data_IF_932559070011
#
_entry.id   IF_932559070011
#
_cell.length_a   1.000
_cell.length_b   1.000
_cell.length_c   1.000
_cell.angle_alpha   90.00
_cell.angle_beta   90.00
_cell.angle_gamma   90.00
#
_symmetry.space_group_name_H-M   'P 1'
#
loop_
_entity.id
_entity.type
_entity.pdbx_description
1 polymer ?
#
# COMPACT_ATOMS: atom_id res chain seq x y z
N UNK A 1 -11.90 -36.73 -15.46
CA UNK A 1 -11.40 -36.48 -14.56
C UNK A 1 -11.53 -35.78 -13.50
N UNK A 2 -11.36 -35.98 -12.40
CA UNK A 2 -12.07 -35.50 -11.17
C UNK A 2 -10.95 -33.84 -11.03
N UNK A 3 -11.95 -32.62 -11.71
CA UNK A 3 -11.50 -31.26 -11.35
C UNK A 3 -11.09 -31.17 -9.58
N UNK A 4 -10.26 -31.99 -9.41
CA UNK A 4 -9.95 -31.38 -7.73
C UNK A 4 -9.02 -30.24 -7.83
N UNK A 5 -9.05 -29.22 -7.56
CA UNK A 5 -8.27 -27.79 -7.62
C UNK A 5 -7.40 -28.10 -6.23
N UNK A 6 -6.53 -27.89 -6.31
CA UNK A 6 -5.52 -27.85 -5.03
C UNK A 6 -4.88 -26.18 -5.02
N UNK A 7 -4.70 -25.72 -3.63
CA UNK A 7 -4.24 -24.54 -3.63
C UNK A 7 -3.16 -24.53 -2.80
N UNK A 8 -1.72 -24.46 -2.78
CA UNK A 8 -0.67 -23.65 -2.74
C UNK A 8 -0.31 -22.76 -2.23
N UNK A 9 1.01 -22.07 -1.84
CA UNK A 9 2.12 -21.17 -2.40
C UNK A 9 2.50 -21.01 -3.31
N UNK A 10 2.80 -20.00 -3.94
CA UNK A 10 3.36 -19.53 -5.45
C UNK A 10 4.92 -20.29 -5.41
N UNK A 11 5.92 -20.46 -6.29
CA UNK A 11 6.90 -21.07 -6.24
C UNK A 11 7.98 -20.54 -7.89
N UNK A 12 9.09 -20.35 -7.74
CA UNK A 12 9.61 -20.09 -8.85
C UNK A 12 9.14 -20.69 -10.18
N UNK A 13 8.84 -21.97 -10.03
CA UNK A 13 8.57 -22.60 -10.56
C UNK A 13 6.92 -22.80 -11.96
N UNK A 14 6.55 -21.27 -10.89
CA UNK A 14 5.17 -20.87 -11.44
C UNK A 14 5.10 -19.42 -12.21
N UNK A 15 6.11 -18.64 -11.46
CA UNK A 15 6.39 -17.23 -12.10
C UNK A 15 6.12 -17.57 -13.69
N UNK A 16 6.49 -17.92 -14.71
CA UNK A 16 6.29 -17.39 -15.96
C UNK A 16 4.33 -17.84 -15.98
N UNK A 17 4.21 -19.15 -15.63
CA UNK A 17 2.63 -19.51 -15.96
C UNK A 17 1.82 -18.10 -15.35
N UNK A 18 2.16 -17.96 -14.23
CA UNK A 18 1.10 -16.60 -13.72
C UNK A 18 1.22 -15.38 -14.00
N UNK A 19 2.41 -15.20 -14.75
CA UNK A 19 2.93 -13.48 -15.54
C UNK A 19 2.21 -13.51 -16.76
N UNK A 20 2.01 -14.85 -17.21
CA UNK A 20 0.80 -15.28 -18.86
C UNK A 20 -0.41 -15.01 -18.44
N UNK A 21 -0.90 -16.09 -17.33
CA UNK A 21 -2.68 -15.61 -16.84
C UNK A 21 -2.51 -14.58 -16.48
N UNK A 22 -1.85 -13.99 -15.63
CA UNK A 22 -2.30 -12.39 -15.27
C UNK A 22 -2.38 -11.53 -16.21
N UNK A 23 -1.46 -11.32 -17.56
CA UNK A 23 -1.75 -10.51 -18.54
C UNK A 23 -3.06 -11.24 -19.31
N UNK A 24 -3.22 -11.91 -19.54
CA UNK A 24 -4.34 -12.21 -20.39
C UNK A 24 -5.70 -11.98 -19.26
N UNK A 25 -5.86 -11.91 -17.89
CA UNK A 25 -6.82 -11.58 -16.87
C UNK A 25 -6.95 -9.92 -16.98
N UNK A 26 -6.11 -9.40 -17.01
CA UNK A 26 -5.92 -7.92 -17.37
C UNK A 26 -6.28 -6.99 -19.06
N UNK A 27 -5.83 -8.36 -19.72
CA UNK A 27 -6.47 -7.99 -21.35
C UNK A 27 -8.15 -8.00 -21.05
N UNK A 28 -8.76 -9.27 -20.43
CA UNK A 28 -10.13 -9.42 -19.99
C UNK A 28 -10.72 -8.37 -19.35
N UNK A 29 -9.97 -7.89 -18.55
CA UNK A 29 -11.29 -7.15 -17.16
C UNK A 29 -10.78 -5.71 -17.94
N UNK A 30 -9.31 -5.06 -18.59
CA UNK A 30 -9.65 -3.64 -19.23
C UNK A 30 -9.55 -3.60 -21.30
N UNK A 31 -10.68 -4.77 -21.57
CA UNK A 31 -10.64 -4.48 -22.94
C UNK A 31 -11.07 -2.89 -23.48
N UNK A 32 -11.29 -3.05 -24.57
CA UNK A 32 -11.03 -1.91 -25.05
C UNK A 32 -9.82 -0.72 -25.21
N UNK A 33 -9.83 0.17 -26.16
CA UNK A 33 -8.75 0.65 -26.77
C UNK A 33 -8.17 2.01 -25.75
N UNK A 34 -9.25 2.61 -24.93
CA UNK A 34 -9.46 3.44 -24.03
C UNK A 34 -8.62 2.99 -23.12
N UNK A 35 -8.45 1.55 -22.69
CA UNK A 35 -8.14 1.19 -21.44
C UNK A 35 -6.61 0.77 -21.53
N UNK A 36 -6.20 1.01 -22.58
CA UNK A 36 -4.63 0.50 -22.94
C UNK A 36 -3.14 1.29 -22.47
N UNK A 37 -3.72 2.41 -22.00
CA UNK A 37 -2.55 2.94 -20.87
C UNK A 37 -2.91 2.29 -19.51
N UNK A 38 -4.00 1.74 -19.14
CA UNK A 38 -4.11 1.00 -17.98
C UNK A 38 -3.48 -0.62 -17.70
N UNK A 39 -3.92 -1.10 -18.96
CA UNK A 39 -3.26 -2.58 -18.79
C UNK A 39 -2.00 -2.33 -19.15
N UNK A 40 -1.10 -1.17 -19.91
CA UNK A 40 0.38 -1.25 -20.27
C UNK A 40 0.76 -1.37 -18.68
N UNK A 41 0.19 -0.61 -18.22
CA UNK A 41 0.55 0.06 -16.83
C UNK A 41 0.48 -1.45 -15.57
N UNK A 42 -0.71 -1.75 -15.68
CA UNK A 42 -0.65 -2.88 -14.57
C UNK A 42 0.75 -3.81 -14.99
N UNK A 43 0.18 -4.26 -16.17
CA UNK A 43 1.07 -5.66 -16.41
C UNK A 43 2.63 -5.23 -16.43
N UNK A 44 2.84 -4.48 -16.42
CA UNK A 44 4.83 -3.74 -16.51
C UNK A 44 4.88 -3.73 -14.67
N UNK A 45 3.63 -4.10 -13.73
CA UNK A 45 4.11 -4.06 -12.41
C UNK A 45 4.23 -5.82 -11.89
N UNK A 46 4.18 -6.44 -12.94
CA UNK A 46 4.19 -7.92 -12.35
C UNK A 46 4.66 -8.68 -14.02
N UNK A 47 5.69 -8.22 -14.13
CA UNK A 47 6.69 -9.46 -15.22
C UNK A 47 6.76 -10.36 -14.23
N UNK A 48 7.77 -11.34 -14.95
CA UNK A 48 8.59 -12.39 -14.39
C UNK A 48 9.42 -11.73 -13.04
N UNK A 49 10.39 -10.69 -13.41
CA UNK A 49 10.74 -10.22 -11.95
C UNK A 49 10.33 -10.17 -10.73
N UNK A 50 9.18 -9.34 -11.06
CA UNK A 50 8.61 -8.61 -10.27
C UNK A 50 8.13 -9.68 -9.42
N UNK A 51 7.04 -10.85 -9.94
CA UNK A 51 6.56 -12.01 -9.59
C UNK A 51 7.73 -12.72 -8.76
N UNK A 52 9.06 -12.83 -9.23
CA UNK A 52 9.77 -13.59 -8.52
C UNK A 52 10.00 -13.13 -7.13
N UNK A 53 10.76 -11.79 -7.22
CA UNK A 53 10.57 -11.09 -5.68
C UNK A 53 9.78 -11.10 -4.93
N UNK A 54 8.60 -11.03 -5.62
CA UNK A 54 7.19 -11.29 -5.03
C UNK A 54 7.04 -13.02 -3.77
N UNK A 55 7.59 -13.91 -4.93
CA UNK A 55 8.13 -15.52 -3.73
C UNK A 55 8.92 -15.59 -2.72
N UNK A 56 9.82 -14.29 -3.19
CA UNK A 56 11.48 -14.55 -2.29
C UNK A 56 10.55 -13.39 -0.67
N UNK A 57 9.94 -12.39 -0.78
CA UNK A 57 9.17 -11.57 -0.28
C UNK A 57 8.54 -12.39 0.97
N UNK A 58 8.91 -12.26 2.15
CA UNK A 58 8.04 -13.13 3.49
C UNK A 58 6.46 -12.31 3.76
N UNK A 59 6.12 -11.67 3.57
CA UNK A 59 4.96 -10.79 3.73
C UNK A 59 4.56 -10.73 2.81
N UNK A 60 4.19 -11.37 1.39
CA UNK A 60 3.47 -11.58 0.41
C UNK A 60 3.12 -12.87 0.30
N UNK A 61 1.76 -12.60 0.48
CA UNK A 61 0.69 -13.95 0.45
C UNK A 61 0.11 -14.30 -0.98
N UNK A 62 1.13 -14.84 -1.91
CA UNK A 62 0.82 -15.42 -2.65
C UNK A 62 0.74 -16.56 -3.36
N UNK A 63 -0.77 -17.20 -3.93
CA UNK A 63 -0.84 -18.68 -4.26
C UNK A 63 -1.12 -18.69 -5.60
N UNK A 64 -1.09 -20.31 -5.69
CA UNK A 64 -1.43 -20.23 -6.75
C UNK A 64 -2.70 -21.37 -7.15
N UNK A 65 -3.96 -21.44 -7.74
CA UNK A 65 -4.45 -22.76 -7.91
C UNK A 65 -4.48 -23.88 -8.92
N UNK A 66 -4.08 -24.84 -8.55
CA UNK A 66 -3.94 -25.99 -9.95
C UNK A 66 -4.98 -27.11 -9.70
N UNK A 67 -5.33 -27.44 -11.05
CA UNK A 67 -5.76 -28.65 -11.22
C UNK A 67 -5.35 -29.56 -12.02
N UNK A 68 -4.24 -30.50 -11.41
CA UNK A 68 -3.23 -31.53 -12.01
C UNK A 68 -1.96 -30.90 -12.07
N UNK A 69 -1.92 -30.56 -13.38
CA UNK A 69 -0.74 -30.19 -13.57
C UNK A 69 -0.71 -28.44 -14.39
N UNK A 70 -2.31 -28.05 -14.38
CA UNK A 70 -2.65 -26.93 -15.08
C UNK A 70 -2.94 -25.78 -14.02
N UNK A 71 -2.67 -24.62 -14.25
CA UNK A 71 -2.85 -23.39 -13.35
C UNK A 71 -4.22 -22.73 -13.79
N UNK A 72 -4.69 -23.34 -12.80
CA UNK A 72 -6.67 -22.62 -12.43
C UNK A 72 -6.83 -21.43 -12.30
N UNK A 73 -5.72 -20.50 -11.32
CA UNK A 73 -5.65 -19.22 -11.15
C UNK A 73 -4.99 -19.01 -10.03
N UNK A 74 -4.92 -17.55 -9.61
CA UNK A 74 -3.92 -17.14 -8.64
C UNK A 74 -4.59 -16.27 -7.66
N UNK A 75 -3.70 -15.66 -6.60
CA UNK A 75 -4.31 -14.68 -5.78
C UNK A 75 -2.83 -13.90 -5.13
N UNK A 76 -2.42 -12.78 -5.12
CA UNK A 76 -1.43 -12.12 -4.72
C UNK A 76 -2.18 -10.99 -3.18
N UNK A 77 -1.81 -10.97 -2.19
CA UNK A 77 -1.78 -10.39 -1.30
C UNK A 77 -0.59 -9.95 -0.38
N UNK A 78 -0.85 -8.91 0.64
CA UNK A 78 0.27 -8.67 1.25
C UNK A 78 0.13 -8.39 2.35
N UNK A 79 0.68 -8.74 3.64
CA UNK A 79 0.53 -8.40 4.75
C UNK A 79 1.06 -7.12 5.38
N UNK A 80 0.42 -6.16 5.70
CA UNK A 80 1.18 -4.94 6.86
C UNK A 80 0.30 -4.74 7.50
N UNK A 81 1.08 -3.92 8.58
CA UNK A 81 0.03 -2.92 9.56
C UNK A 81 -1.01 -3.73 10.28
N UNK A 82 -1.04 -4.95 10.58
CA UNK A 82 -2.08 -6.14 11.18
C UNK A 82 -3.43 -6.23 10.18
N UNK A 83 -3.20 -5.88 8.95
CA UNK A 83 -4.13 -6.16 7.89
C UNK A 83 -3.51 -6.94 6.67
N UNK A 84 -4.45 -7.63 6.12
CA UNK A 84 -4.20 -8.58 5.12
C UNK A 84 -4.84 -7.38 3.73
N UNK A 85 -4.07 -7.16 3.01
CA UNK A 85 -4.07 -6.64 1.57
C UNK A 85 -4.66 -7.93 0.44
N UNK A 86 -5.64 -8.02 0.48
CA UNK A 86 -5.74 -8.70 -1.21
C UNK A 86 -6.21 -8.03 -2.49
N UNK A 87 -4.73 -7.93 -3.24
CA UNK A 87 -4.79 -7.11 -4.61
C UNK A 87 -5.24 -7.53 -5.55
N UNK A 88 -4.68 -8.92 -5.99
CA UNK A 88 -5.07 -9.38 -7.04
C UNK A 88 -5.96 -10.94 -6.90
N UNK A 89 -6.83 -10.78 -7.68
CA UNK A 89 -7.66 -12.87 -7.96
C UNK A 89 -7.32 -12.76 -9.16
N UNK A 90 -6.78 -14.18 -9.68
CA UNK A 90 -7.22 -13.80 -10.89
C UNK A 90 -8.01 -15.95 -10.93
N UNK A 91 -8.72 -16.39 -12.17
CA UNK A 91 -9.19 -17.26 -12.37
C UNK A 91 -9.43 -17.39 -13.81
N UNK A 92 -8.65 -18.43 -14.38
CA UNK A 92 -9.07 -19.21 -15.91
C UNK A 92 -10.01 -19.54 -16.03
N UNK A 93 -10.92 -18.82 -17.16
CA UNK A 93 -11.84 -19.15 -17.77
C UNK A 93 -12.55 -19.86 -17.71
N UNK A 94 -12.16 -21.02 -17.97
CA UNK A 94 -12.41 -22.92 -17.67
C UNK A 94 -12.76 -23.58 -16.28
N UNK A 95 -11.88 -22.62 -15.49
CA UNK A 95 -12.06 -22.91 -13.87
C UNK A 95 -13.08 -22.03 -13.07
N UNK A 96 -13.63 -21.16 -13.61
CA UNK A 96 -14.95 -20.33 -12.99
C UNK A 96 -15.95 -20.88 -12.29
N UNK A 97 -16.39 -20.62 -11.37
CA UNK A 97 -17.54 -21.41 -10.52
C UNK A 97 -16.92 -22.98 -10.40
N UNK A 98 -16.15 -23.31 -10.42
CA UNK A 98 -15.60 -24.80 -9.84
C UNK A 98 -15.15 -24.65 -9.05
N UNK A 99 -14.82 -23.60 -8.00
CA UNK A 99 -14.71 -22.97 -6.58
C UNK A 99 -12.89 -22.56 -6.47
N UNK A 100 -12.59 -22.80 -7.72
CA UNK A 100 -10.87 -22.28 -7.48
C UNK A 100 -10.26 -20.89 -6.93
N UNK A 101 -11.38 -19.70 -6.99
CA UNK A 101 -11.57 -18.53 -6.67
C UNK A 101 -11.93 -18.90 -5.08
N UNK A 102 -12.53 -19.46 -5.06
CA UNK A 102 -13.27 -19.77 -3.61
C UNK A 102 -11.89 -20.13 -2.51
N UNK A 103 -11.44 -21.10 -2.70
CA UNK A 103 -10.03 -21.83 -2.39
C UNK A 103 -8.74 -20.67 -2.16
N UNK A 104 -8.60 -20.11 -3.27
CA UNK A 104 -7.42 -19.07 -3.12
C UNK A 104 -8.10 -18.07 -2.05
N UNK A 105 -9.06 -17.53 -1.97
CA UNK A 105 -9.70 -16.08 -0.64
C UNK A 105 -9.66 -17.50 0.61
N UNK A 106 -9.87 -18.39 0.54
CA UNK A 106 -9.94 -18.97 1.93
C UNK A 106 -8.77 -19.17 2.62
N UNK A 107 -7.73 -19.07 1.59
CA UNK A 107 -6.30 -19.52 2.24
C UNK A 107 -5.39 -18.78 2.46
N UNK A 108 -5.79 -17.49 1.74
CA UNK A 108 -5.17 -16.65 1.93
C UNK A 108 -5.44 -15.79 3.11
N UNK A 109 -7.06 -15.54 3.09
CA UNK A 109 -7.72 -15.24 4.61
C UNK A 109 -7.52 -15.59 5.82
N UNK A 110 -7.01 -17.11 5.80
CA UNK A 110 -6.82 -17.72 7.17
C UNK A 110 -4.87 -17.92 6.93
N UNK A 111 -4.30 -17.67 6.09
CA UNK A 111 -2.92 -17.04 6.63
C UNK A 111 -2.40 -15.78 7.01
N UNK A 112 -3.23 -14.90 6.79
CA UNK A 112 -3.46 -13.61 7.38
C UNK A 112 -4.01 -13.75 8.55
N UNK A 113 -5.24 -14.22 8.91
CA UNK A 113 -5.51 -14.27 10.29
C UNK A 113 -4.49 -15.09 11.14
N UNK A 114 -3.67 -15.98 10.65
CA UNK A 114 -2.33 -16.36 11.17
C UNK A 114 -1.35 -15.43 11.93
N UNK A 115 -1.41 -14.82 10.98
CA UNK A 115 0.07 -13.58 11.10
C UNK A 115 -0.42 -12.51 12.08
N UNK A 116 -1.77 -13.01 12.52
CA UNK A 116 -2.30 -11.71 12.89
C UNK A 116 -3.38 -10.71 12.65
N UNK A 117 -3.51 -10.87 11.87
CA UNK A 117 -4.53 -9.71 10.73
C UNK A 117 -5.39 -9.74 11.47
N UNK A 118 -5.98 -8.53 11.49
CA UNK A 118 -8.00 -8.68 12.18
C UNK A 118 -8.70 -8.38 11.43
N UNK A 119 -8.15 -8.27 9.87
CA UNK A 119 -8.97 -7.31 9.05
C UNK A 119 -8.80 -8.16 7.50
N UNK A 120 -9.85 -8.16 6.71
CA UNK A 120 -8.61 -8.31 5.36
C UNK A 120 -9.25 -7.09 4.13
N UNK A 121 -8.52 -6.32 3.23
CA UNK A 121 -9.03 -5.65 2.86
C UNK A 121 -8.54 -5.92 0.99
N UNK A 122 -9.89 -5.23 0.33
CA UNK A 122 -9.62 -5.68 -1.24
C UNK A 122 -10.07 -4.31 -2.09
N UNK A 123 -9.74 -3.84 -3.42
CA UNK A 123 -10.16 -3.39 -4.28
C UNK A 123 -10.48 -3.97 -5.33
N UNK A 124 -11.58 -3.85 -5.91
CA UNK A 124 -12.51 -4.36 -6.69
C UNK A 124 -12.77 -3.70 -7.64
N UNK A 125 -13.31 -4.07 -8.95
CA UNK A 125 -14.31 -3.09 -10.20
C UNK A 125 -15.52 -3.39 -9.77
N UNK A 126 -16.89 -2.46 -9.26
CA UNK A 126 -17.73 -2.27 -9.20
C UNK A 126 -18.26 -3.67 -9.67
N UNK A 127 -19.73 -4.35 -9.92
CA UNK A 127 -20.32 -5.33 -10.39
C UNK A 127 -20.93 -6.31 -8.93
N UNK A 128 -22.39 -6.71 -8.91
CA UNK A 128 -23.14 -7.72 -8.82
C UNK A 128 -22.59 -8.91 -8.57
N UNK A 129 -21.97 -9.72 -9.75
CA UNK A 129 -21.20 -11.02 -9.34
C UNK A 129 -20.13 -11.04 -8.64
N UNK A 130 -18.98 -9.69 -8.75
CA UNK A 130 -17.82 -9.97 -7.93
C UNK A 130 -18.42 -9.29 -6.50
N UNK A 131 -19.00 -8.38 -6.22
CA UNK A 131 -19.08 -8.15 -5.18
C UNK A 131 -20.30 -9.40 -4.21
N UNK A 132 -20.87 -10.13 -5.01
CA UNK A 132 -21.67 -11.11 -4.52
C UNK A 132 -20.21 -12.18 -4.02
N UNK A 133 -19.61 -12.35 -4.96
CA UNK A 133 -18.65 -13.27 -4.72
C UNK A 133 -18.03 -13.06 -3.44
N UNK A 134 -17.12 -11.79 -3.13
CA UNK A 134 -16.40 -11.25 -2.06
C UNK A 134 -17.65 -11.46 -0.45
N UNK A 135 -18.83 -10.94 -0.84
CA UNK A 135 -19.79 -11.35 0.28
C UNK A 135 -19.73 -12.05 1.19
N UNK A 136 -19.53 -13.73 0.23
CA UNK A 136 -19.54 -15.15 1.09
C UNK A 136 -18.39 -15.61 2.19
N UNK A 137 -17.09 -14.13 1.86
CA UNK A 137 -16.17 -14.11 3.01
C UNK A 137 -16.52 -12.94 3.85
N UNK A 138 -17.59 -12.29 4.02
CA UNK A 138 -17.81 -11.07 4.82
C UNK A 138 -17.53 -10.05 4.05
N UNK A 139 -16.63 -10.22 3.31
CA UNK A 139 -16.68 -8.42 3.09
C UNK A 139 -17.81 -7.96 2.41
N UNK A 140 -17.46 -6.41 2.91
CA UNK A 140 -18.44 -5.40 3.10
C UNK A 140 -18.02 -3.86 2.22
N UNK A 141 -19.33 -3.21 1.76
CA UNK A 141 -18.19 -2.25 0.89
C UNK A 141 -18.23 -1.11 1.79
N UNK A 142 -16.85 -0.34 2.09
CA UNK A 142 -16.47 0.88 2.67
C UNK A 142 -16.74 1.70 2.07
N UNK A 143 -15.96 2.12 0.14
CA UNK A 143 -15.96 3.20 -0.60
C UNK A 143 -15.84 2.93 -1.67
N UNK A 144 -16.51 3.54 -2.82
CA UNK A 144 -16.63 3.44 -3.40
C UNK A 144 -15.73 4.91 -4.18
N UNK A 145 -14.73 5.03 -5.10
CA UNK A 145 -13.62 5.76 -5.69
C UNK A 145 -13.80 5.86 -7.09
N UNK A 146 -14.57 6.53 -7.74
CA UNK A 146 -15.23 7.45 -8.95
C UNK A 146 -13.64 7.09 -9.98
N UNK A 147 -12.95 7.79 -9.26
CA UNK A 147 -11.76 8.02 -10.57
C UNK A 147 -10.21 7.95 -9.76
N UNK A 148 -10.31 6.62 -10.56
CA UNK A 148 -9.27 6.00 -10.13
C UNK A 148 -8.17 6.34 -10.90
N UNK A 149 -6.84 5.83 -10.86
CA UNK A 149 -5.40 5.47 -11.64
C UNK A 149 -6.34 5.04 -12.97
N UNK A 150 -7.03 3.42 -12.88
CA UNK A 150 -7.42 2.73 -13.64
C UNK A 150 -8.15 3.27 -15.09
N UNK A 151 -8.73 4.13 -15.17
CA UNK A 151 -9.88 4.99 -15.27
C UNK A 151 -11.10 4.54 -15.08
N UNK A 152 -11.22 3.50 -14.46
CA UNK A 152 -12.64 2.87 -14.20
C UNK A 152 -12.84 3.03 -12.58
N UNK A 153 -13.85 3.01 -12.02
CA UNK A 153 -14.28 2.70 -10.35
C UNK A 153 -14.10 2.23 -9.74
N UNK A 154 -13.75 1.81 -8.95
CA UNK A 154 -13.10 1.01 -7.78
C UNK A 154 -13.73 1.05 -6.62
N UNK A 155 -14.19 0.04 -6.27
CA UNK A 155 -15.09 -0.39 -4.46
C UNK A 155 -13.81 -0.69 -3.10
N UNK A 156 -13.97 -0.18 -2.39
CA UNK A 156 -12.89 -0.57 -1.51
C UNK A 156 -13.89 -1.92 -0.61
N UNK A 157 -13.52 -2.54 -0.53
CA UNK A 157 -14.32 -3.80 0.42
C UNK A 157 -13.30 -4.58 1.27
N UNK A 158 -14.15 -4.53 2.89
CA UNK A 158 -13.29 -4.51 4.18
C UNK A 158 -13.87 -6.05 4.60
N UNK A 159 -13.51 -7.08 5.17
CA UNK A 159 -13.84 -8.36 5.86
C UNK A 159 -13.27 -8.06 7.25
N UNK A 160 -13.73 -8.40 8.86
CA UNK A 160 -13.25 -9.01 9.63
C UNK A 160 -12.70 -10.16 9.95
N UNK A 161 -11.36 -10.63 10.34
CA UNK A 161 -11.02 -11.93 10.54
C UNK A 161 -11.37 -11.97 12.44
N UNK A 162 -11.24 -11.35 12.73
CA UNK A 162 -11.21 -11.09 14.68
C UNK A 162 -11.67 -9.77 14.71
N UNK A 163 -12.31 -9.74 16.16
CA UNK A 163 -12.57 -8.42 17.15
C UNK A 163 -10.72 -8.03 17.17
N UNK A 164 -10.43 -6.60 17.13
CA UNK A 164 -9.60 -5.77 17.16
C UNK A 164 -9.92 -5.06 18.17
N UNK A 165 -8.65 -5.28 18.76
CA UNK A 165 -8.71 -3.64 19.63
C UNK A 165 -8.45 -1.88 19.18
N UNK A 166 -8.64 -0.98 19.74
CA UNK A 166 -8.32 -0.32 19.78
C UNK A 166 -7.11 0.67 19.39
N UNK A 167 -5.93 0.18 20.01
CA UNK A 167 -4.91 -0.04 19.23
C UNK A 167 -4.41 -0.58 18.27
N UNK A 168 -4.87 -1.77 17.99
CA UNK A 168 -4.79 -2.42 16.47
C UNK A 168 -5.40 -1.59 15.21
N UNK A 169 -6.69 -1.15 15.63
CA UNK A 169 -7.41 -0.35 14.55
C UNK A 169 -6.53 0.92 14.11
N UNK A 170 -6.09 1.09 15.52
CA UNK A 170 -5.24 2.61 15.02
C UNK A 170 -4.10 3.06 14.87
N UNK A 171 -3.93 3.78 13.78
CA UNK A 171 -2.72 3.95 12.94
C UNK A 171 -2.07 4.94 13.01
N UNK A 172 -0.38 5.55 13.32
CA UNK A 172 -0.34 6.96 13.93
C UNK A 172 1.66 7.08 13.10
N UNK A 173 1.19 7.77 12.09
CA UNK A 173 2.16 8.43 11.10
C UNK A 173 2.84 9.59 11.61
N UNK A 174 3.97 9.93 11.55
CA UNK A 174 4.88 10.95 11.73
C UNK A 174 5.45 11.27 10.38
N UNK A 175 5.48 12.77 9.80
CA UNK A 175 6.12 13.05 8.53
C UNK A 175 6.90 14.22 9.08
N UNK A 176 8.33 14.70 9.23
CA UNK A 176 9.51 15.46 9.54
C UNK A 176 9.92 16.13 8.72
N UNK A 177 10.02 17.77 8.35
CA UNK A 177 10.81 17.90 7.16
C UNK A 177 11.24 19.41 7.34
N UNK A 178 11.55 20.04 6.59
CA UNK A 178 11.48 21.55 6.58
C UNK A 178 11.00 22.52 5.74
N UNK A 179 10.65 23.73 6.33
CA UNK A 179 9.49 24.44 5.40
C UNK A 179 9.88 24.45 4.15
N UNK A 180 9.19 23.97 3.27
CA UNK A 180 9.10 23.73 1.88
C UNK A 180 9.03 22.75 1.25
N UNK A 181 9.24 21.72 2.20
CA UNK A 181 9.80 20.26 1.65
C UNK A 181 8.26 19.86 1.19
N UNK A 182 6.88 20.14 1.78
CA UNK A 182 5.67 19.80 1.15
C UNK A 182 5.12 19.16 2.60
N UNK A 183 5.21 19.39 3.46
CA UNK A 183 4.98 18.38 4.19
C UNK A 183 3.36 18.56 4.69
N UNK A 184 3.17 19.45 4.94
CA UNK A 184 1.50 19.72 5.23
C UNK A 184 0.86 19.26 4.03
N UNK A 185 1.19 19.53 2.47
CA UNK A 185 0.81 18.96 1.61
C UNK A 185 0.38 17.69 1.47
N UNK A 186 1.81 16.46 1.63
CA UNK A 186 1.64 15.04 1.58
C UNK A 186 0.58 14.41 3.15
N UNK A 187 0.51 15.59 4.15
CA UNK A 187 -0.51 14.98 5.35
C UNK A 187 -1.83 15.24 4.56
N UNK A 188 -1.83 16.22 4.40
CA UNK A 188 -3.35 16.36 3.93
C UNK A 188 -3.80 15.30 2.54
N UNK A 189 -2.66 15.62 1.75
CA UNK A 189 -3.17 13.87 0.99
C UNK A 189 -3.39 12.38 1.40
N UNK A 190 -2.25 12.19 2.41
CA UNK A 190 -2.53 10.96 3.19
C UNK A 190 -3.77 11.02 3.65
N UNK A 191 -4.25 12.10 4.64
CA UNK A 191 -5.30 12.00 5.58
C UNK A 191 -6.68 11.80 4.27
N UNK A 192 -7.08 12.62 3.57
CA UNK A 192 -7.80 12.97 2.51
C UNK A 192 -7.91 11.14 1.83
N UNK A 193 -6.76 10.12 1.53
CA UNK A 193 -7.08 9.19 0.97
C UNK A 193 -7.72 7.89 2.00
N UNK A 194 -7.03 8.35 3.33
CA UNK A 194 -7.66 7.08 3.97
C UNK A 194 -9.24 7.85 4.52
N UNK A 195 -9.47 8.87 4.55
CA UNK A 195 -11.01 9.34 4.64
C UNK A 195 -11.57 8.68 3.39
N UNK A 196 -11.06 8.99 2.16
CA UNK A 196 -11.94 8.44 1.69
C UNK A 196 -12.22 7.14 1.43
N UNK A 197 -11.30 6.19 2.25
CA UNK A 197 -11.23 4.90 2.68
C UNK A 197 -12.30 4.43 3.58
N UNK A 198 -13.52 5.70 4.28
CA UNK A 198 -13.99 5.30 5.20
C UNK A 198 -13.12 5.27 6.75
N UNK A 199 -12.31 5.57 6.40
CA UNK A 199 -11.26 5.58 7.90
C UNK A 199 -11.64 6.76 8.68
N UNK A 200 -11.61 6.66 10.00
CA UNK A 200 -11.41 8.36 10.36
C UNK A 200 -10.24 8.12 10.96
N UNK A 201 -10.04 9.83 10.69
CA UNK A 201 -9.06 10.54 10.69
C UNK A 201 -8.45 11.59 11.18
N UNK A 202 -7.73 11.98 11.88
CA UNK A 202 -6.82 13.21 12.46
C UNK A 202 -5.30 13.51 11.90
N UNK A 203 -5.37 14.62 11.53
CA UNK A 203 -4.09 15.03 11.43
C UNK A 203 -3.68 16.61 12.16
N UNK A 204 -2.58 16.60 12.86
CA UNK A 204 -2.16 17.55 13.59
C UNK A 204 -0.70 17.84 12.63
N UNK A 205 -0.89 19.61 12.27
CA UNK A 205 0.35 19.87 11.39
C UNK A 205 1.11 20.75 12.66
N UNK A 206 2.44 20.32 12.97
CA UNK A 206 3.28 21.46 14.10
C UNK A 206 4.20 22.05 13.26
N UNK A 207 4.05 23.41 13.26
CA UNK A 207 5.38 24.60 12.82
C UNK A 207 6.10 24.91 14.11
N UNK A 208 7.05 25.81 13.97
CA UNK A 208 7.73 26.71 15.08
C UNK A 208 6.52 28.13 14.57
N UNK A 209 6.79 28.65 15.58
CA UNK A 209 6.56 30.25 15.63
C UNK A 209 7.22 31.58 15.03
N UNK A 210 8.09 30.61 14.27
CA UNK A 210 9.41 31.69 13.65
C UNK A 210 8.73 31.62 12.18
N UNK A 211 8.63 33.20 11.69
CA UNK A 211 8.37 33.55 10.19
C UNK A 211 9.41 33.26 8.91
N UNK A 212 10.37 32.88 9.30
CA UNK A 212 11.56 32.04 8.19
C UNK A 212 11.87 30.43 8.58
N UNK A 213 11.83 29.41 7.90
CA UNK A 213 12.39 28.17 8.18
C UNK A 213 11.98 28.26 10.00
N UNK A 214 12.66 26.38 9.71
CA UNK A 214 12.04 25.64 10.23
C UNK A 214 11.59 24.41 10.12
N UNK A 215 10.81 23.06 11.29
CA UNK A 215 10.79 22.22 10.57
C UNK A 215 9.29 22.06 11.19
N UNK A 216 8.67 21.39 9.98
CA UNK A 216 7.67 20.61 9.83
C UNK A 216 7.20 19.54 10.06
N UNK A 217 6.11 19.56 11.29
CA UNK A 217 5.99 18.00 11.42
C UNK A 217 4.45 17.64 10.80
N UNK A 218 3.71 16.43 10.18
CA UNK A 218 2.70 16.00 9.92
C UNK A 218 2.50 14.96 11.11
N UNK A 219 1.65 14.32 11.82
CA UNK A 219 1.51 13.69 12.75
C UNK A 219 -0.11 13.71 12.83
N UNK A 220 -0.37 12.29 12.01
CA UNK A 220 -1.18 12.00 11.59
C UNK A 220 -1.46 10.54 12.41
N UNK A 221 -3.18 10.68 12.80
CA UNK A 221 -3.97 9.15 13.20
C UNK A 221 -4.99 8.95 12.35
N UNK A 222 -4.89 7.59 12.35
CA UNK A 222 -6.25 7.02 11.76
C UNK A 222 -6.44 5.89 12.54
N UNK A 223 -7.67 5.29 11.96
CA UNK A 223 -8.47 4.43 12.89
C UNK A 223 -9.53 3.95 11.98
N UNK A 224 -9.83 2.33 11.99
CA UNK A 224 -11.50 1.87 11.62
C UNK A 224 -12.66 2.30 12.41
N UNK A 225 -12.23 2.84 13.66
CA UNK A 225 -12.75 3.12 14.11
C UNK A 225 -13.29 4.29 15.24
N UNK A 226 -13.82 5.07 15.76
CA UNK A 226 -13.80 6.69 16.34
C UNK A 226 -12.33 6.88 17.17
N UNK A 227 -11.21 8.05 16.67
CA UNK A 227 -10.66 8.46 17.40
C UNK A 227 -11.12 9.02 18.83
N UNK A 228 -10.61 8.20 19.75
CA UNK A 228 -10.57 9.02 20.99
C UNK A 228 -9.67 9.96 21.44
N UNK A 229 -8.57 9.89 20.74
CA UNK A 229 -7.47 10.68 21.47
C UNK A 229 -6.49 11.20 20.63
N UNK A 230 -6.60 12.17 19.55
CA UNK A 230 -5.36 12.53 18.14
C UNK A 230 -4.41 12.31 18.89
N UNK A 231 -3.55 12.54 20.04
CA UNK A 231 -2.44 13.01 20.51
C UNK A 231 -1.46 11.45 20.92
N UNK A 232 -0.32 11.27 20.38
CA UNK A 232 0.46 9.83 20.71
C UNK A 232 1.48 9.91 20.91
N UNK A 233 2.36 8.98 21.54
CA UNK A 233 3.73 8.78 21.98
C UNK A 233 4.53 7.64 21.51
N UNK A 234 4.04 7.21 20.67
CA UNK A 234 4.28 5.47 19.60
C UNK A 234 3.39 5.90 18.62
N UNK A 235 4.53 5.87 17.31
CA UNK A 235 4.20 5.57 16.14
C UNK A 235 4.71 4.58 15.45
N UNK A 236 3.99 4.19 14.36
CA UNK A 236 3.80 2.79 13.09
C UNK A 236 4.72 3.34 12.56
N UNK A 237 4.91 4.78 11.86
CA UNK A 237 5.83 4.99 11.10
C UNK A 237 6.40 6.63 11.53
N UNK A 238 7.48 6.57 11.64
CA UNK A 238 8.16 7.94 11.51
C UNK A 238 9.23 8.35 10.11
N UNK A 239 9.06 9.02 9.49
CA UNK A 239 10.06 9.73 8.05
C UNK A 239 10.73 11.15 8.41
N UNK A 240 11.80 11.07 8.02
CA UNK A 240 12.48 11.89 8.58
C UNK A 240 13.07 12.87 6.84
N UNK A 241 12.92 13.91 7.00
CA UNK A 241 13.43 14.46 6.24
C UNK A 241 14.06 16.01 5.86
N UNK A 242 14.39 16.42 7.46
CA UNK A 242 15.12 17.09 7.48
C UNK A 242 15.30 17.28 9.04
N UNK A 243 17.36 17.75 9.50
CA UNK A 243 17.55 17.69 10.75
C UNK A 243 16.67 18.19 11.73
N UNK A 244 16.22 17.36 12.68
CA UNK A 244 15.29 17.95 13.78
C UNK A 244 14.96 16.79 14.29
N UNK A 245 14.16 16.92 15.82
CA UNK A 245 13.69 16.19 16.37
C UNK A 245 12.05 16.02 16.47
N UNK A 246 11.61 15.21 15.85
CA UNK A 246 10.02 15.13 16.29
C UNK A 246 9.33 16.26 17.80
N UNK A 247 8.64 16.69 17.20
CA UNK A 247 7.77 17.76 18.48
C UNK A 247 8.17 17.15 19.40
N UNK A 248 7.70 16.13 19.93
CA UNK A 248 7.92 15.28 21.29
C UNK A 248 9.22 14.10 21.23
N UNK A 249 9.50 13.80 22.12
CA UNK A 249 10.30 12.49 21.87
C UNK A 249 9.41 10.76 21.41
N UNK A 250 9.25 10.90 19.97
CA UNK A 250 8.55 10.15 19.49
C UNK A 250 8.63 8.41 19.97
N UNK A 251 8.64 7.68 20.13
CA UNK A 251 9.26 5.88 19.47
C UNK A 251 8.47 5.48 18.38
N UNK A 252 8.86 5.35 17.57
CA UNK A 252 8.70 4.51 16.01
C UNK A 252 9.19 2.84 15.58
N UNK A 253 7.88 2.16 15.42
CA UNK A 253 8.23 1.13 15.00
C UNK A 253 8.92 1.07 13.77
N UNK A 254 8.85 1.65 12.52
CA UNK A 254 9.48 2.00 11.62
C UNK A 254 9.91 3.05 11.35
N UNK A 255 11.43 3.43 11.29
CA UNK A 255 12.29 4.77 10.88
C UNK A 255 12.48 4.59 9.59
N UNK A 256 11.80 5.74 8.87
CA UNK A 256 12.49 6.30 7.07
C UNK A 256 13.18 7.43 7.11
N UNK A 257 13.82 7.34 6.60
CA UNK A 257 15.36 8.61 6.48
C UNK A 257 15.38 8.59 5.41
N UNK A 258 15.45 10.38 4.42
CA UNK A 258 16.38 10.33 3.25
C UNK A 258 18.05 10.23 3.76
N UNK A 259 18.56 10.46 2.55
CA UNK A 259 20.03 9.95 3.14
C UNK A 259 20.67 11.50 3.39
N UNK A 260 20.24 12.82 2.82
CA UNK A 260 20.52 13.79 3.21
C UNK A 260 20.89 14.14 4.26
N UNK A 261 20.22 13.48 5.44
CA UNK A 261 20.51 13.63 6.82
C UNK A 261 21.57 12.92 7.66
N UNK A 262 22.52 12.14 6.92
CA UNK A 262 23.63 11.40 7.15
C UNK A 262 24.50 12.42 8.23
N UNK A 263 25.36 11.55 8.81
CA UNK A 263 26.18 12.39 10.19
C UNK A 263 25.69 13.13 11.03
N UNK A 264 24.27 13.21 11.44
CA UNK A 264 23.86 13.97 12.75
C UNK A 264 22.84 13.39 13.26
N UNK A 265 22.95 12.59 14.27
CA UNK A 265 22.36 11.86 15.43
C UNK A 265 21.72 10.93 15.16
N UNK A 266 22.09 9.75 14.30
CA UNK A 266 21.67 8.89 14.05
C UNK A 266 21.14 7.81 15.60
N UNK A 267 22.84 8.03 16.38
CA UNK A 267 22.15 7.39 17.49
C UNK A 267 21.64 7.44 18.53
N UNK A 268 20.85 8.92 18.41
CA UNK A 268 19.91 9.17 19.47
C UNK A 268 18.64 9.22 18.77
N UNK A 269 18.62 8.84 17.26
CA UNK A 269 17.54 8.20 16.72
C UNK A 269 17.19 7.03 17.26
N UNK A 270 18.44 6.39 16.86
CA UNK A 270 18.45 4.80 16.83
C UNK A 270 17.78 3.74 18.53
N UNK A 271 18.27 4.89 19.64
CA UNK A 271 17.79 4.35 20.86
C UNK A 271 16.27 4.50 20.51
N UNK A 272 15.69 5.14 20.11
CA UNK A 272 13.98 5.43 20.25
C UNK A 272 13.73 4.21 18.85
N UNK A 273 14.22 3.30 18.36
CA UNK A 273 13.76 2.17 17.22
C UNK A 273 13.64 1.38 18.15
N UNK A 274 13.62 0.85 19.53
CA UNK A 274 14.05 -0.53 20.17
C UNK A 274 15.12 -1.66 19.14
N UNK A 275 16.25 -0.85 19.10
CA UNK A 275 16.61 -1.72 17.87
C UNK A 275 16.12 -2.64 16.48
N UNK A 276 15.17 -2.07 15.77
CA UNK A 276 14.61 -1.81 14.63
C UNK A 276 15.80 -0.92 13.84
N UNK A 277 16.18 -1.49 12.54
CA UNK A 277 17.32 -1.09 11.99
C UNK A 277 16.65 -0.17 10.95
N UNK A 278 16.90 1.81 10.90
CA UNK A 278 16.22 2.26 9.87
C UNK A 278 16.48 2.38 8.70
N UNK A 279 15.36 2.55 7.40
CA UNK A 279 15.49 2.29 6.36
C UNK A 279 15.80 4.02 5.80
N UNK A 280 16.77 3.46 4.92
CA UNK A 280 17.60 4.64 4.50
C UNK A 280 17.34 4.64 2.83
N UNK A 281 16.75 6.18 2.60
CA UNK A 281 16.43 6.18 1.09
C UNK A 281 17.47 7.76 0.21
N UNK A 282 17.47 7.73 -0.66
CA UNK A 282 18.02 8.92 -1.36
C UNK A 282 16.50 9.55 -2.06
N UNK A 283 15.73 10.26 -1.69
CA UNK A 283 14.63 10.76 -2.00
C UNK A 283 14.52 12.24 -2.30
N UNK A 284 15.56 12.80 -2.31
CA UNK A 284 15.49 14.17 -2.98
C UNK A 284 16.17 14.18 -4.08
N UNK A 285 17.41 12.59 -4.03
CA UNK A 285 18.10 12.71 -5.99
C UNK A 285 17.05 12.02 -6.55
N UNK A 286 16.41 10.78 -6.17
CA UNK A 286 15.24 10.19 -6.84
C UNK A 286 14.27 12.05 -7.55
N UNK A 287 13.92 12.35 -6.80
CA UNK A 287 13.07 13.39 -7.15
C UNK A 287 13.31 14.38 -8.31
N UNK A 288 15.43 14.78 -8.33
CA UNK A 288 15.95 15.48 -9.16
C UNK A 288 16.22 14.63 -10.23
N UNK A 289 16.64 13.34 -10.21
CA UNK A 289 17.18 12.82 -11.63
C UNK A 289 15.55 11.92 -12.15
N UNK A 290 14.92 11.84 -11.77
CA UNK A 290 13.94 11.08 -12.47
C UNK A 290 12.41 12.19 -12.81
N UNK A 291 12.15 13.13 -11.75
CA UNK A 291 10.89 13.61 -11.95
C UNK A 291 11.77 15.86 -12.18
N UNK A 292 13.21 15.30 -12.26
CA UNK A 292 13.29 16.80 -13.04
C UNK A 292 13.96 18.18 -11.52
N UNK A 293 13.19 18.09 -10.64
CA UNK A 293 12.64 18.60 -9.47
C UNK A 293 12.74 17.96 -8.18
N UNK A 294 13.68 18.66 -6.93
CA UNK A 294 13.17 17.97 -5.62
C UNK A 294 12.02 18.37 -5.22
N UNK A 295 11.38 18.82 -5.73
CA UNK A 295 9.68 19.46 -4.98
C UNK A 295 8.51 18.02 -4.73
N UNK A 296 9.10 17.19 -5.50
CA UNK A 296 7.99 16.11 -5.79
C UNK A 296 9.01 14.92 -4.45
N UNK A 297 9.80 15.28 -4.14
CA UNK A 297 9.83 14.45 -2.83
C UNK A 297 8.97 14.11 -1.51
N UNK A 298 8.05 15.05 -1.36
CA UNK A 298 6.96 15.11 -0.85
C UNK A 298 5.95 13.70 -1.60
N UNK A 299 6.16 13.66 -2.63
CA UNK A 299 5.04 12.31 -3.46
C UNK A 299 5.93 11.19 -3.55
N UNK A 300 7.11 11.38 -3.72
CA UNK A 300 7.74 10.18 -3.34
C UNK A 300 7.35 9.40 -1.73
N UNK A 301 8.14 10.49 -1.41
CA UNK A 301 7.47 10.13 0.32
C UNK A 301 6.50 9.63 0.42
N UNK A 302 5.48 10.15 -0.17
CA UNK A 302 3.79 9.51 0.01
C UNK A 302 3.66 8.20 -0.08
N UNK A 303 4.33 7.79 -1.66
CA UNK A 303 4.33 6.60 -2.67
C UNK A 303 5.16 6.07 -1.57
N UNK A 304 5.84 5.75 -0.73
CA UNK A 304 6.52 4.88 0.11
C UNK A 304 5.92 4.46 1.43
N UNK A 305 5.36 5.16 2.27
CA UNK A 305 4.17 5.37 3.01
C UNK A 305 2.85 4.41 2.94
N UNK A 306 2.66 4.58 1.72
CA UNK A 306 1.57 3.68 0.84
C UNK A 306 1.70 2.71 0.85
N UNK A 307 3.36 2.36 0.13
CA UNK A 307 3.82 0.79 -0.20
C UNK A 307 3.85 0.34 1.30
N UNK A 308 4.96 0.31 2.81
CA UNK A 308 4.48 0.32 3.75
C UNK A 308 2.92 -0.06 4.27
N UNK A 309 2.40 0.89 3.89
CA UNK A 309 0.73 0.06 4.42
C UNK A 309 0.22 -0.83 3.26
N UNK A 310 1.04 -1.31 2.38
CA UNK A 310 0.25 -2.08 1.74
C UNK A 310 -0.71 -1.54 0.89
N UNK A 311 -1.07 -0.29 0.47
CA UNK A 311 -2.40 0.18 -0.20
C UNK A 311 -1.66 -0.30 -1.74
N UNK A 312 -2.53 -0.41 -2.52
CA UNK A 312 -2.80 -0.71 -3.62
C UNK A 312 -2.90 0.84 -4.78
N UNK A 313 -1.74 1.55 -4.79
CA UNK A 313 -2.02 3.27 -5.70
C UNK A 313 -2.67 3.08 -6.43
N UNK A 314 -2.85 2.47 -7.60
CA UNK A 314 -3.80 2.15 -8.77
C UNK A 314 -5.18 2.45 -8.69
N UNK A 315 -5.73 1.93 -7.44
CA UNK A 315 -6.78 1.90 -7.11
C UNK A 315 -7.53 2.72 -6.37
N UNK A 316 -6.61 3.62 -5.98
CA UNK A 316 -6.86 4.98 -5.01
C UNK A 316 -7.42 6.27 -6.20
N UNK A 317 -7.64 7.01 -5.37
CA UNK A 317 -8.82 7.93 -6.02
C UNK A 317 -7.96 8.98 -6.49
N UNK A 318 -6.25 8.67 -6.20
CA UNK A 318 -5.11 9.85 -6.65
C UNK A 318 -5.23 11.22 -7.34
N UNK A 319 -6.24 11.39 -8.41
CA UNK A 319 -6.34 12.55 -9.27
C UNK A 319 -7.13 13.90 -8.69
N UNK A 320 -7.95 13.16 -7.88
CA UNK A 320 -8.89 14.04 -6.75
C UNK A 320 -8.22 14.61 -5.89
N UNK A 321 -7.43 13.71 -4.85
CA UNK A 321 -6.58 13.87 -3.49
C UNK A 321 -5.52 14.85 -3.76
N UNK A 322 -4.59 14.67 -5.18
CA UNK A 322 -3.41 15.95 -5.02
C UNK A 322 -3.97 17.33 -6.44
N UNK A 323 -3.04 17.86 -5.61
CA UNK A 323 -3.08 19.77 -6.43
C UNK A 323 -2.93 19.18 -7.82
N UNK A 324 -4.46 19.34 -8.70
CA UNK A 324 -4.42 19.81 -10.39
C UNK A 324 -2.65 20.18 -10.69
N UNK A 325 -2.42 21.08 -10.17
CA UNK A 325 -0.71 21.56 -10.16
C UNK A 325 0.26 20.25 -10.50
N UNK A 326 0.84 20.10 -11.43
CA UNK A 326 1.73 18.98 -11.76
C UNK A 326 0.96 17.90 -11.72
N UNK A 327 -0.06 17.21 -11.64
CA UNK A 327 -0.67 16.34 -11.20
C UNK A 327 0.37 15.17 -11.50
N UNK A 328 0.17 14.94 -13.23
CA UNK A 328 0.74 13.68 -13.41
C UNK A 328 2.24 13.39 -13.31
N UNK A 329 2.97 14.70 -12.82
CA UNK A 329 4.40 14.78 -12.47
C UNK A 329 4.09 13.99 -10.66
N UNK A 330 3.37 14.36 -9.89
CA UNK A 330 2.76 13.74 -8.86
C UNK A 330 2.42 12.81 -8.37
N UNK A 331 1.47 12.50 -9.74
CA UNK A 331 1.25 10.75 -9.66
C UNK A 331 2.15 9.83 -9.95
N UNK A 332 3.56 10.26 -10.87
CA UNK A 332 4.20 9.44 -11.18
C UNK A 332 5.38 9.69 -9.95
N UNK A 333 5.94 10.79 -9.18
CA UNK A 333 6.42 10.60 -8.17
C UNK A 333 6.09 9.71 -6.91
N UNK A 334 4.64 9.48 -6.73
CA UNK A 334 4.14 8.75 -5.66
C UNK A 334 4.43 7.23 -6.31
N UNK A 335 4.19 6.92 -7.79
CA UNK A 335 4.40 5.46 -7.84
C UNK A 335 6.00 5.23 -8.10
N UNK A 336 6.61 5.86 -8.04
CA UNK A 336 8.29 5.64 -7.90
C UNK A 336 8.46 5.14 -6.18
N UNK A 337 7.83 6.55 -5.61
CA UNK A 337 7.71 6.13 -4.05
C UNK A 337 6.89 4.49 -3.44
N UNK A 338 5.76 3.95 -4.57
CA UNK A 338 5.55 2.91 -4.03
C UNK A 338 6.31 1.48 -4.32
N UNK A 339 6.99 2.01 -5.73
CA UNK A 339 7.68 0.48 -6.22
C UNK A 339 9.19 1.24 -5.45
N UNK A 340 9.60 1.39 -4.58
CA UNK A 340 10.87 1.60 -4.00
C UNK A 340 10.78 0.48 -3.59
N UNK A 341 11.74 -0.42 -4.19
CA UNK A 341 12.54 -2.24 -3.52
C UNK A 341 12.85 -1.66 -1.87
N UNK A 342 12.90 -2.52 -1.06
CA UNK A 342 13.61 -2.57 0.21
C UNK A 342 14.68 -1.88 0.33
N UNK A 343 15.16 -1.52 1.22
CA UNK A 343 16.24 -0.47 1.31
C UNK A 343 17.80 -1.26 1.58
N UNK A 344 18.93 -0.94 1.18
CA UNK A 344 19.88 -1.32 1.26
C UNK A 344 19.95 -1.38 3.56
N UNK A 345 20.50 -2.50 3.24
CA UNK A 345 20.77 -2.37 4.86
C UNK A 345 21.92 -1.87 5.53
N UNK A 346 21.86 -0.64 6.30
CA UNK A 346 22.93 -0.50 6.47
C UNK A 346 23.87 -0.61 7.95
#
# INVERSE_FOLDING_TARGET
MSNHITVREMRPGDVEGVAEAFASIIDELYSGDENVPARRRITSQYQPSDLAAMVENADSYSYVAKSGAKLAGFLFGVASCRAGHLHWLGVAREYRKLGAGAALVRRCMRDFARCGAFQVDTFTPPGRALTGFFRQFGFERRALLERTMLGSPSQYLVAPLREATEDEMTRRIIVVGDAGQGIRLLGHVLASILADLGKEVSLNITKPSSVRGGTIAAELCFSEAPIRSPFFVDADILVQLAPGSPPHTVRAKRVIIDETIQHIELSSLIQRTRGQESEVYDFVRQAREDLGNPVFTNMIVLGNILGHMGMDVDKLNLPEEIPARFLEQNIRAIQKGFSIDLPQAY
#
